data_IF_724452702207
#
_entry.id   IF_724452702207
#
_cell.length_a   1.000
_cell.length_b   1.000
_cell.length_c   1.000
_cell.angle_alpha   90.00
_cell.angle_beta   90.00
_cell.angle_gamma   90.00
#
_symmetry.space_group_name_H-M   'P 1'
#
loop_
_entity.id
_entity.type
_entity.pdbx_description
1 polymer ?
#
# COMPACT_ATOMS: atom_id res chain seq x y z
N UNK A 1 0.89 15.90 -53.68
CA UNK A 1 1.33 15.85 -52.32
C UNK A 1 1.07 15.94 -50.89
N UNK A 2 0.60 14.83 -50.10
CA UNK A 2 -0.07 14.68 -49.07
C UNK A 2 1.01 15.38 -47.82
N UNK A 3 -0.02 15.79 -47.32
CA UNK A 3 0.66 16.92 -45.89
C UNK A 3 1.10 15.76 -44.65
N UNK A 4 2.10 15.85 -44.23
CA UNK A 4 2.27 15.08 -43.19
C UNK A 4 1.54 14.92 -41.92
N UNK A 5 0.92 14.17 -41.62
CA UNK A 5 0.16 14.11 -40.47
C UNK A 5 0.91 14.05 -39.06
N UNK A 6 0.97 15.49 -38.41
CA UNK A 6 1.42 15.51 -37.44
C UNK A 6 0.36 15.01 -36.25
N UNK A 7 0.34 13.48 -35.77
CA UNK A 7 -0.21 13.11 -34.84
C UNK A 7 0.64 13.31 -33.79
N UNK A 8 1.28 14.26 -32.93
CA UNK A 8 1.43 14.24 -31.93
C UNK A 8 0.67 13.44 -30.89
N UNK A 9 0.08 12.06 -31.12
CA UNK A 9 -0.67 11.21 -29.90
C UNK A 9 0.04 11.96 -28.89
N UNK A 10 -0.36 12.10 -27.82
CA UNK A 10 0.43 12.22 -26.54
C UNK A 10 -0.40 11.03 -25.94
N UNK A 11 0.96 9.99 -25.97
CA UNK A 11 0.87 8.78 -25.18
C UNK A 11 0.44 9.02 -23.65
N UNK A 12 -0.75 8.81 -23.11
CA UNK A 12 -1.18 8.71 -22.14
C UNK A 12 -0.19 8.20 -20.91
N UNK A 13 -0.12 9.39 -20.07
CA UNK A 13 1.23 8.92 -19.06
C UNK A 13 0.39 8.86 -18.01
N UNK A 14 0.35 7.74 -17.08
CA UNK A 14 -0.01 7.57 -15.41
C UNK A 14 1.10 7.12 -14.94
N UNK A 15 0.56 8.06 -13.75
CA UNK A 15 1.90 7.33 -12.66
C UNK A 15 1.43 6.40 -11.72
N UNK A 16 1.71 5.48 -11.49
CA UNK A 16 1.60 4.32 -10.59
C UNK A 16 2.07 4.43 -8.99
N UNK A 17 0.89 4.60 -8.13
CA UNK A 17 1.43 4.80 -7.61
C UNK A 17 1.25 3.95 -6.36
N UNK A 18 1.86 2.90 -5.40
CA UNK A 18 1.68 1.65 -5.25
C UNK A 18 0.94 1.85 -3.63
N UNK A 19 0.65 0.68 -3.27
CA UNK A 19 0.05 0.64 -2.06
C UNK A 19 0.98 1.03 -0.84
N UNK A 20 0.45 2.17 0.29
CA UNK A 20 0.97 2.58 1.67
C UNK A 20 1.38 3.86 0.67
N UNK A 21 1.70 4.48 -0.49
CA UNK A 21 1.93 5.55 -0.91
C UNK A 21 0.62 6.39 -1.35
N UNK A 22 1.66 8.11 -2.03
CA UNK A 22 0.56 8.73 -2.37
C UNK A 22 1.25 9.32 -3.49
N UNK A 23 0.81 9.83 -4.42
CA UNK A 23 1.44 10.55 -5.19
C UNK A 23 0.63 12.12 -5.44
N UNK A 24 1.47 13.33 -6.49
CA UNK A 24 0.94 14.57 -6.18
C UNK A 24 1.39 14.84 -7.83
N UNK A 25 -0.20 15.59 -8.55
CA UNK A 25 -0.16 16.16 -10.04
C UNK A 25 -0.03 17.58 -10.09
N UNK A 26 0.92 18.49 -9.91
CA UNK A 26 0.46 19.94 -9.63
C UNK A 26 0.28 20.16 -10.82
N UNK A 27 -0.61 21.27 -10.85
CA UNK A 27 -1.08 22.36 -11.79
C UNK A 27 -0.04 22.39 -13.33
N UNK A 28 0.27 22.02 -14.26
CA UNK A 28 0.61 21.42 -15.45
C UNK A 28 1.73 20.58 -15.88
N UNK A 29 0.95 19.92 -14.87
CA UNK A 29 2.20 17.91 -14.86
C UNK A 29 1.70 17.83 -16.23
N UNK A 30 2.79 16.93 -16.82
CA UNK A 30 2.72 16.54 -18.53
C UNK A 30 1.85 15.16 -18.49
N UNK A 31 1.58 14.20 -17.31
CA UNK A 31 1.23 13.27 -17.03
C UNK A 31 -0.51 13.23 -16.94
N UNK A 32 -0.64 12.06 -17.41
CA UNK A 32 -2.52 11.96 -17.87
C UNK A 32 -3.19 12.38 -16.45
N UNK A 33 -2.70 11.14 -15.28
CA UNK A 33 -3.36 11.04 -14.12
C UNK A 33 -2.47 10.22 -13.57
N UNK A 34 -3.32 8.86 -12.84
CA UNK A 34 -2.90 8.14 -11.73
C UNK A 34 -3.58 6.60 -11.84
N UNK A 35 -2.46 5.89 -11.52
CA UNK A 35 -2.84 4.29 -11.40
C UNK A 35 -2.35 3.89 -10.33
N UNK A 36 -3.46 2.88 -9.46
CA UNK A 36 -3.08 1.78 -8.55
C UNK A 36 -3.55 0.39 -8.82
N UNK A 37 -2.96 -0.32 -8.37
CA UNK A 37 -3.41 -1.72 -9.12
C UNK A 37 -3.53 -2.70 -7.50
N UNK A 38 -4.10 -3.83 -7.79
CA UNK A 38 -4.54 -5.05 -6.67
C UNK A 38 -5.34 -4.58 -5.50
N UNK A 39 -6.05 -3.46 -5.71
CA UNK A 39 -6.85 -3.20 -4.65
C UNK A 39 -7.78 -4.52 -4.29
N UNK A 40 -7.65 -4.93 -2.58
CA UNK A 40 -8.84 -6.05 -2.22
C UNK A 40 -9.42 -5.40 -1.17
N UNK A 41 -8.51 -4.93 0.01
CA UNK A 41 -9.20 -4.22 1.08
C UNK A 41 -8.67 -3.38 1.12
N UNK A 42 -7.68 -2.24 0.77
CA UNK A 42 -7.03 -1.01 0.53
C UNK A 42 -8.30 -0.03 -0.01
N UNK A 43 -7.97 1.49 0.44
CA UNK A 43 -8.96 2.34 -0.15
C UNK A 43 -8.11 3.54 -0.84
N UNK A 44 -8.19 3.50 -2.33
CA UNK A 44 -7.62 4.06 -2.76
C UNK A 44 -8.38 5.53 -2.61
N UNK A 45 -7.76 6.78 -2.22
CA UNK A 45 -8.71 7.95 -2.14
C UNK A 45 -8.00 8.94 -3.52
N UNK A 46 -8.56 9.89 -4.35
CA UNK A 46 -7.90 10.74 -4.72
C UNK A 46 -9.05 12.32 -4.21
N UNK A 47 -7.91 13.24 -4.30
CA UNK A 47 -7.81 14.65 -3.77
C UNK A 47 -7.72 15.62 -4.79
N UNK A 48 -8.87 16.29 -5.50
CA UNK A 48 -8.61 16.96 -6.19
C UNK A 48 -8.80 18.39 -5.61
N UNK A 49 -7.52 19.00 -5.93
CA UNK A 49 -7.49 20.63 -4.72
C UNK A 49 -7.22 21.49 -5.68
N UNK A 50 -7.04 22.86 -5.13
CA UNK A 50 -7.05 23.94 -5.88
C UNK A 50 -5.48 23.95 -6.82
N UNK A 51 -4.76 23.49 -6.11
CA UNK A 51 -3.24 23.38 -6.95
C UNK A 51 -2.94 22.42 -7.12
N UNK A 52 -3.68 20.65 -7.50
CA UNK A 52 -3.40 20.13 -7.83
C UNK A 52 -4.35 18.72 -7.53
N UNK A 53 -3.55 17.39 -7.71
CA UNK A 53 -4.67 15.98 -7.67
C UNK A 53 -3.60 15.35 -6.88
N UNK A 54 -4.34 14.70 -5.89
CA UNK A 54 -3.68 13.38 -5.11
C UNK A 54 -4.12 12.03 -5.14
N UNK A 55 -3.49 11.34 -5.50
CA UNK A 55 -3.32 9.76 -5.12
C UNK A 55 -3.08 9.35 -4.19
N UNK A 56 -3.67 8.81 -2.97
CA UNK A 56 -2.96 7.71 -2.48
C UNK A 56 -3.75 6.60 -2.10
N UNK A 57 -2.92 5.67 -1.57
CA UNK A 57 -3.45 4.05 -1.83
C UNK A 57 -3.40 3.69 -0.20
N UNK A 58 -4.58 3.93 0.15
CA UNK A 58 -4.64 4.12 1.65
C UNK A 58 -4.72 2.64 1.93
N UNK A 59 -4.13 1.97 3.19
CA UNK A 59 -3.85 0.54 3.42
C UNK A 59 -5.28 0.66 4.82
N UNK A 60 -5.22 1.47 5.08
CA UNK A 60 -6.19 1.95 6.73
C UNK A 60 -5.20 2.26 7.53
N UNK A 61 -3.62 2.04 7.71
CA UNK A 61 -3.15 1.86 8.80
C UNK A 61 -2.07 3.25 8.46
N UNK A 62 -1.80 3.67 7.50
CA UNK A 62 -1.30 5.54 7.29
C UNK A 62 -2.19 6.12 8.42
N UNK A 63 -0.83 7.10 8.41
CA UNK A 63 -1.32 8.04 9.56
C UNK A 63 -2.25 9.07 8.92
N UNK A 64 -3.69 9.41 9.60
CA UNK A 64 -4.18 10.34 9.27
C UNK A 64 -3.89 11.85 9.18
N UNK A 65 -3.20 12.40 10.15
CA UNK A 65 -2.27 13.74 10.33
C UNK A 65 -1.19 13.35 8.94
N UNK A 66 -0.77 12.95 8.20
CA UNK A 66 -0.04 12.95 7.25
C UNK A 66 -0.21 13.04 6.21
N UNK A 67 -1.62 12.37 6.32
CA UNK A 67 -2.53 12.25 4.69
C UNK A 67 -3.15 13.93 4.85
N UNK A 68 -3.57 14.09 5.80
CA UNK A 68 -4.40 15.77 6.08
C UNK A 68 -3.16 16.83 5.85
N UNK A 69 -2.50 16.91 6.04
CA UNK A 69 -1.00 17.55 5.70
C UNK A 69 -0.54 18.17 4.47
N UNK A 70 -0.30 16.79 3.66
CA UNK A 70 -0.08 16.46 2.37
C UNK A 70 -1.19 17.35 1.50
N UNK A 71 -2.64 17.15 1.92
CA UNK A 71 -3.62 17.62 0.96
C UNK A 71 -3.79 19.19 1.25
N UNK A 72 -3.37 19.06 2.57
CA UNK A 72 -4.06 20.84 3.00
C UNK A 72 -2.82 21.81 2.75
N UNK A 73 -2.00 20.99 1.62
CA UNK A 73 -0.78 21.88 1.25
C UNK A 73 -1.06 22.11 -0.78
N UNK A 74 -2.18 21.32 -0.81
CA UNK A 74 -2.31 21.86 -1.73
C UNK A 74 -3.80 22.89 -2.35
N UNK A 75 -4.05 23.53 -0.73
CA UNK A 75 -5.23 24.25 -1.24
C UNK A 75 -6.70 23.55 -0.94
N UNK A 76 -7.59 24.22 -0.97
CA UNK A 76 -8.93 23.53 -1.08
C UNK A 76 -9.49 22.86 -2.25
N UNK A 77 -9.77 21.78 -1.24
CA UNK A 77 -10.69 20.47 -1.53
C UNK A 77 -12.07 20.86 -2.70
N UNK A 78 -12.13 20.28 -4.04
CA UNK A 78 -13.08 20.61 -5.00
C UNK A 78 -13.56 19.26 -4.75
N UNK A 79 -13.21 18.14 -5.16
CA UNK A 79 -13.46 16.86 -5.10
C UNK A 79 -12.95 15.63 -4.64
N UNK A 80 -13.59 15.02 -3.60
CA UNK A 80 -12.75 13.16 -3.19
C UNK A 80 -13.21 12.55 -4.04
N UNK A 81 -12.71 11.88 -5.01
CA UNK A 81 -12.69 10.35 -5.45
C UNK A 81 -12.40 8.66 -4.41
N UNK A 82 -12.98 8.04 -4.49
CA UNK A 82 -12.91 6.51 -3.98
C UNK A 82 -13.79 5.60 -4.04
N UNK A 83 -13.54 4.61 -4.43
CA UNK A 83 -14.17 3.22 -4.81
C UNK A 83 -14.54 2.00 -4.12
N UNK A 84 -15.56 1.87 -3.89
CA UNK A 84 -16.28 0.99 -2.81
C UNK A 84 -16.28 -0.04 -3.24
N UNK A 85 -14.98 -1.02 -2.75
CA UNK A 85 -14.87 -2.56 -3.95
C UNK A 85 -15.94 -3.34 -2.28
N UNK A 86 -15.99 -4.63 -2.97
CA UNK A 86 -17.05 -5.59 -2.44
C UNK A 86 -16.82 -6.29 -0.63
N UNK A 87 -15.62 -5.98 -0.77
CA UNK A 87 -15.26 -6.29 1.36
C UNK A 87 -15.75 -5.44 2.30
N UNK A 88 -16.41 -3.99 1.22
CA UNK A 88 -16.56 -3.15 2.49
C UNK A 88 -17.63 -2.52 2.88
N UNK A 89 -19.09 -3.35 1.98
CA UNK A 89 -20.20 -3.35 2.84
C UNK A 89 -20.54 -3.83 4.10
N UNK A 90 -19.56 -4.27 4.66
CA UNK A 90 -19.62 -4.62 6.47
C UNK A 90 -19.01 -3.84 7.00
N UNK A 91 -17.85 -2.60 6.80
CA UNK A 91 -16.91 -2.34 7.45
C UNK A 91 -17.43 -0.41 7.88
N UNK A 92 -17.59 -0.67 9.29
CA UNK A 92 -17.83 0.64 10.02
C UNK A 92 -16.18 1.34 9.85
N UNK A 93 -15.26 0.76 10.23
CA UNK A 93 -13.49 1.03 10.34
C UNK A 93 -13.61 2.09 9.01
N UNK A 94 -13.66 1.61 7.78
CA UNK A 94 -13.06 2.62 7.23
C UNK A 94 -14.14 4.01 6.26
N UNK A 95 -15.85 4.02 6.93
CA UNK A 95 -16.87 4.89 7.10
C UNK A 95 -16.24 5.82 8.38
N UNK A 96 -15.77 5.80 9.59
CA UNK A 96 -14.90 6.00 10.54
C UNK A 96 -13.47 7.01 10.26
N UNK A 97 -13.10 6.14 9.49
CA UNK A 97 -12.16 7.12 8.87
C UNK A 97 -12.14 7.90 7.87
N UNK A 98 -13.10 7.97 6.60
CA UNK A 98 -13.49 8.66 6.33
C UNK A 98 -14.30 9.93 6.63
N UNK A 99 -14.52 10.32 7.58
CA UNK A 99 -15.33 10.78 8.67
C UNK A 99 -14.16 11.52 9.31
N UNK A 100 -12.92 10.80 10.27
CA UNK A 100 -11.89 11.48 10.53
C UNK A 100 -11.22 12.20 9.72
N UNK A 101 -10.81 12.06 8.32
CA UNK A 101 -10.35 12.83 7.21
C UNK A 101 -11.06 13.76 7.17
N UNK A 102 -12.38 13.83 6.85
CA UNK A 102 -13.52 15.04 6.33
C UNK A 102 -13.51 15.94 7.68
N UNK A 103 -13.17 15.98 9.37
CA UNK A 103 -12.95 16.79 10.20
C UNK A 103 -12.40 17.11 9.91
N UNK A 104 -10.50 16.43 9.45
CA UNK A 104 -9.11 17.12 9.78
C UNK A 104 -9.12 18.43 8.50
N UNK A 105 -9.89 17.59 7.28
CA UNK A 105 -9.59 18.48 6.18
C UNK A 105 -10.76 19.44 5.75
N UNK A 106 -11.53 19.72 6.81
CA UNK A 106 -12.78 20.13 6.96
C UNK A 106 -13.80 20.30 5.66
N UNK A 107 -13.76 19.09 5.15
CA UNK A 107 -14.65 18.78 3.74
C UNK A 107 -16.17 18.19 4.22
N UNK A 108 -17.18 19.02 3.15
CA UNK A 108 -18.29 18.08 3.39
C UNK A 108 -18.66 16.92 2.17
N UNK A 109 -19.71 16.23 2.88
CA UNK A 109 -20.20 15.46 2.06
C UNK A 109 -20.61 15.38 0.43
N UNK A 110 -20.70 16.63 0.03
CA UNK A 110 -21.16 17.57 -1.10
C UNK A 110 -19.60 16.76 -2.05
N UNK A 111 -18.53 17.20 -1.85
CA UNK A 111 -17.39 16.53 -2.52
C UNK A 111 -17.52 15.51 -3.21
N UNK A 112 -17.77 14.84 -2.09
CA UNK A 112 -17.81 13.10 -2.50
C UNK A 112 -18.17 12.88 -4.06
N UNK A 113 -17.04 11.70 -4.35
CA UNK A 113 -17.97 10.90 -6.05
C UNK A 113 -16.98 9.86 -5.23
N UNK A 114 -18.23 9.14 -5.60
CA UNK A 114 -18.06 7.51 -4.90
C UNK A 114 -18.07 6.28 -6.31
N UNK A 115 -17.46 5.47 -6.66
CA UNK A 115 -17.71 4.32 -7.39
C UNK A 115 -17.92 3.26 -7.35
N UNK A 116 -18.50 2.21 -7.41
CA UNK A 116 -18.79 0.67 -6.71
C UNK A 116 -17.92 -0.29 -7.48
N UNK A 117 -17.64 -1.41 -6.93
CA UNK A 117 -17.23 -2.86 -7.79
C UNK A 117 -17.38 -3.61 -6.82
N UNK A 118 -17.40 -5.00 -7.71
CA UNK A 118 -18.02 -6.15 -7.38
C UNK A 118 -17.09 -7.50 -7.56
N UNK A 119 -16.04 -6.66 -8.10
CA UNK A 119 -14.87 -7.58 -8.30
C UNK A 119 -14.01 -7.74 -7.01
N UNK A 120 -13.64 -9.11 -6.73
CA UNK A 120 -12.39 -9.52 -5.26
C UNK A 120 -10.79 -7.94 -5.64
N UNK A 121 -11.08 -7.89 -6.41
CA UNK A 121 -9.19 -7.73 -6.97
C UNK A 121 -9.37 -6.42 -8.00
N UNK A 122 -9.28 -5.28 -7.90
CA UNK A 122 -9.87 -4.41 -9.01
C UNK A 122 -8.58 -3.43 -9.01
N UNK A 123 -8.37 -2.58 -10.56
CA UNK A 123 -7.62 -1.27 -10.45
C UNK A 123 -8.26 -0.11 -10.63
N UNK A 124 -7.63 0.62 -10.29
CA UNK A 124 -8.20 2.30 -10.33
C UNK A 124 -7.50 3.21 -11.42
N UNK A 125 -7.78 4.41 -12.16
CA UNK A 125 -7.64 5.16 -13.49
C UNK A 125 -8.46 6.31 -12.58
N UNK A 126 -7.09 7.74 -12.40
CA UNK A 126 -7.88 8.74 -12.41
C UNK A 126 -7.37 9.79 -13.27
N UNK A 127 -8.05 10.54 -14.21
CA UNK A 127 -7.33 11.57 -14.90
C UNK A 127 -7.64 12.88 -14.17
N UNK A 128 -6.64 13.50 -14.58
CA UNK A 128 -6.46 15.11 -13.83
C UNK A 128 -7.96 16.01 -14.54
N UNK A 129 -8.18 15.76 -15.55
CA UNK A 129 -10.07 16.13 -16.02
C UNK A 129 -10.61 15.65 -15.14
N UNK A 130 -10.25 14.82 -13.82
CA UNK A 130 -11.20 14.26 -12.97
C UNK A 130 -12.08 13.15 -13.50
N UNK A 131 -11.44 12.03 -14.65
CA UNK A 131 -12.09 11.14 -14.88
C UNK A 131 -11.90 9.97 -14.01
N UNK A 132 -12.66 9.11 -13.03
CA UNK A 132 -12.15 8.09 -12.24
C UNK A 132 -12.70 6.77 -13.27
N UNK A 133 -11.92 5.67 -13.49
CA UNK A 133 -12.12 4.81 -14.32
C UNK A 133 -11.35 3.47 -13.17
N UNK A 134 -12.61 2.41 -13.50
CA UNK A 134 -12.11 1.14 -12.70
C UNK A 134 -11.79 0.10 -14.35
N UNK A 135 -10.97 -0.52 -13.88
CA UNK A 135 -10.09 -1.24 -15.28
C UNK A 135 -8.51 -2.38 -15.29
N UNK A 136 -8.69 -2.91 -16.34
CA UNK A 136 -7.52 -3.87 -16.30
C UNK A 136 -6.30 -3.12 -16.83
N UNK A 137 -5.75 -3.21 -16.41
CA UNK A 137 -4.03 -2.45 -16.94
C UNK A 137 -3.91 -1.88 -18.42
N UNK A 138 -3.66 -0.85 -18.48
CA UNK A 138 -2.88 -0.77 -20.25
C UNK A 138 -1.82 -1.05 -20.38
N UNK A 139 -1.13 -2.14 -20.08
CA UNK A 139 0.53 -2.39 -20.27
C UNK A 139 1.41 -1.12 -21.03
N UNK A 140 0.88 -0.09 -21.76
CA UNK A 140 1.65 0.31 -22.99
C UNK A 140 1.94 1.68 -22.17
N UNK A 141 0.90 2.54 -20.94
CA UNK A 141 0.70 3.91 -20.78
C UNK A 141 1.18 3.60 -19.33
N UNK A 142 2.39 3.10 -18.54
CA UNK A 142 2.00 3.22 -17.41
C UNK A 142 3.80 3.59 -16.91
N UNK A 143 3.66 4.30 -16.21
CA UNK A 143 5.19 5.05 -15.70
C UNK A 143 5.03 4.55 -14.24
N UNK A 144 6.00 3.61 -13.87
CA UNK A 144 6.03 2.87 -12.43
C UNK A 144 7.62 3.62 -12.05
N UNK A 145 7.51 3.80 -10.87
CA UNK A 145 9.06 3.84 -9.72
C UNK A 145 9.73 2.91 -10.22
N UNK A 146 11.22 3.74 -10.64
CA UNK A 146 12.17 2.67 -10.71
C UNK A 146 12.63 1.75 -9.58
N UNK A 147 12.43 2.27 -8.41
CA UNK A 147 12.78 1.33 -7.27
C UNK A 147 10.88 0.74 -6.79
N UNK A 148 10.16 0.91 -7.57
CA UNK A 148 8.83 0.75 -7.31
C UNK A 148 8.88 -1.07 -6.10
N UNK A 149 9.35 -2.15 -6.70
CA UNK A 149 9.39 -3.14 -5.39
C UNK A 149 10.25 -3.01 -4.29
N UNK A 150 11.35 -2.32 -4.36
CA UNK A 150 12.16 -1.51 -3.08
C UNK A 150 10.76 -0.80 -2.08
N UNK A 151 10.61 0.09 -2.88
CA UNK A 151 9.23 0.74 -1.88
C UNK A 151 7.93 -0.08 -1.79
N UNK A 152 7.87 -0.61 -2.23
CA UNK A 152 6.54 -1.81 -1.96
C UNK A 152 6.77 -2.75 -0.70
N UNK A 153 7.93 -3.33 -1.28
CA UNK A 153 8.72 -4.14 0.47
C UNK A 153 8.28 -3.22 1.69
N UNK A 154 9.21 -1.83 1.28
CA UNK A 154 9.27 -1.01 2.99
C UNK A 154 7.90 -0.56 3.46
N UNK A 155 6.77 -0.48 2.36
CA UNK A 155 5.56 -0.11 2.43
C UNK A 155 4.93 -1.10 3.96
N UNK A 156 4.79 -2.29 2.46
CA UNK A 156 4.31 -3.83 3.55
C UNK A 156 5.15 -3.97 4.80
N UNK A 157 6.45 -3.85 4.98
CA UNK A 157 6.99 -4.02 6.50
C UNK A 157 6.13 -3.07 7.34
N UNK A 158 6.26 -1.83 7.11
CA UNK A 158 5.64 -0.56 7.72
C UNK A 158 4.14 -0.76 8.04
N UNK A 159 3.80 -1.59 7.25
CA UNK A 159 2.04 -1.11 7.42
C UNK A 159 2.17 -2.73 8.49
N UNK A 160 2.75 -3.84 8.18
CA UNK A 160 2.81 -5.05 8.65
C UNK A 160 2.90 -5.06 10.36
N UNK A 161 3.82 -4.24 10.64
CA UNK A 161 4.73 -3.92 11.86
C UNK A 161 4.05 -2.91 12.42
N UNK A 162 2.97 -2.14 12.28
CA UNK A 162 2.20 -1.04 12.46
C UNK A 162 1.24 -2.07 13.59
N UNK A 163 1.14 -1.70 14.44
CA UNK A 163 0.11 -2.39 15.82
C UNK A 163 -1.83 -2.26 14.57
N UNK A 164 -1.81 -3.11 14.84
CA UNK A 164 -3.40 -3.19 13.61
C UNK A 164 -4.44 -2.23 14.13
N UNK A 165 -4.82 -1.19 13.11
CA UNK A 165 -5.89 -0.14 13.97
C UNK A 165 -5.25 1.21 14.56
N UNK A 166 -4.07 1.21 14.94
CA UNK A 166 -3.20 2.24 15.29
C UNK A 166 -3.18 3.47 14.77
N UNK A 167 -3.32 3.30 13.23
CA UNK A 167 -2.89 4.06 11.94
C UNK A 167 -2.12 5.22 12.20
N UNK A 168 -1.12 4.49 12.72
CA UNK A 168 0.30 5.44 12.73
C UNK A 168 1.81 5.08 11.35
N UNK A 169 1.32 4.21 10.65
CA UNK A 169 2.02 3.58 9.51
C UNK A 169 2.20 5.05 8.68
N UNK A 170 3.69 5.58 8.08
CA UNK A 170 4.51 6.49 7.46
C UNK A 170 3.69 6.45 6.27
N UNK A 171 3.54 7.64 5.82
CA UNK A 171 2.80 8.06 4.67
C UNK A 171 4.15 8.44 3.78
N UNK A 172 4.12 6.98 2.35
CA UNK A 172 4.81 7.52 1.04
C UNK A 172 4.74 8.44 0.39
N UNK A 173 5.36 9.83 0.86
CA UNK A 173 5.14 10.30 -1.02
C UNK A 173 5.94 9.83 -2.06
N UNK A 174 5.69 9.42 -2.66
CA UNK A 174 6.41 8.50 -3.90
C UNK A 174 6.34 8.83 -5.09
N UNK A 175 5.60 10.32 -5.86
CA UNK A 175 5.59 11.24 -6.61
C UNK A 175 5.29 12.37 -6.39
N UNK A 176 5.94 13.75 -6.60
CA UNK A 176 5.88 14.94 -6.14
C UNK A 176 6.35 15.90 -7.13
N UNK A 177 6.49 17.30 -7.44
CA UNK A 177 7.77 17.97 -8.56
C UNK A 177 7.54 17.27 -9.72
N UNK A 178 6.94 16.62 -10.18
CA UNK A 178 7.33 15.74 -11.60
C UNK A 178 7.68 14.69 -11.63
N UNK A 179 8.60 14.08 -10.19
CA UNK A 179 9.41 12.94 -10.25
C UNK A 179 8.73 12.18 -9.17
N UNK A 180 9.32 10.81 -9.60
CA UNK A 180 9.80 10.10 -8.40
C UNK A 180 10.69 10.50 -7.09
N UNK A 181 10.56 10.56 -5.95
CA UNK A 181 11.30 10.43 -4.83
C UNK A 181 12.17 9.23 -4.66
N UNK A 182 12.90 9.64 -3.49
CA UNK A 182 13.85 8.29 -2.88
C UNK A 182 12.98 7.40 -2.14
N UNK A 183 12.87 6.05 -2.23
CA UNK A 183 12.33 5.02 -1.53
C UNK A 183 12.27 5.41 0.26
N UNK A 184 11.02 5.23 0.75
CA UNK A 184 11.32 5.40 2.27
C UNK A 184 12.23 4.39 2.90
N UNK A 185 12.43 4.22 4.24
CA UNK A 185 13.01 3.30 4.60
C UNK A 185 12.13 2.46 5.94
N UNK A 186 12.22 1.46 6.08
CA UNK A 186 11.43 0.57 7.50
C UNK A 186 11.44 1.54 8.60
N UNK A 187 10.58 1.89 9.36
CA UNK A 187 10.36 2.40 10.41
C UNK A 187 10.95 1.94 11.51
N UNK A 188 10.82 0.45 11.85
CA UNK A 188 11.58 0.02 12.67
C UNK A 188 12.81 -0.58 12.06
N UNK A 189 13.74 -1.01 13.33
CA UNK A 189 15.06 -2.02 12.88
C UNK A 189 14.86 -3.58 12.88
N UNK A 190 15.36 -4.48 12.00
CA UNK A 190 15.24 -5.87 12.03
C UNK A 190 15.05 -6.35 13.65
N UNK A 191 15.58 -5.69 14.67
CA UNK A 191 15.70 -5.99 15.89
C UNK A 191 14.21 -5.76 16.38
N UNK A 192 13.50 -4.71 16.35
CA UNK A 192 12.52 -3.90 16.72
C UNK A 192 11.21 -5.02 15.82
N UNK A 193 11.44 -5.60 14.88
CA UNK A 193 10.44 -6.26 14.02
C UNK A 193 10.50 -7.72 14.78
N UNK A 194 11.77 -8.26 14.70
CA UNK A 194 11.71 -9.58 15.47
C UNK A 194 11.03 -9.94 17.24
N UNK A 195 10.88 -8.65 17.83
CA UNK A 195 10.45 -8.38 18.74
C UNK A 195 8.87 -8.17 19.16
N UNK A 196 8.24 -7.69 17.86
CA UNK A 196 7.00 -7.84 17.85
C UNK A 196 6.49 -9.18 17.52
N UNK A 197 7.77 -9.70 16.30
CA UNK A 197 6.72 -11.36 16.51
C UNK A 197 7.12 -12.18 17.50
N UNK A 198 7.55 -11.55 18.57
CA UNK A 198 7.88 -12.73 19.63
C UNK A 198 6.31 -12.00 20.12
N UNK A 199 5.61 -10.87 20.13
CA UNK A 199 5.11 -10.81 21.12
C UNK A 199 3.20 -11.51 20.21
N UNK A 200 3.44 -10.91 19.05
CA UNK A 200 2.19 -11.80 17.93
C UNK A 200 2.32 -13.12 18.01
N UNK A 201 3.63 -13.96 17.50
CA UNK A 201 3.52 -15.39 17.82
C UNK A 201 3.05 -15.96 19.29
N UNK A 202 4.18 -15.01 20.65
CA UNK A 202 3.05 -15.69 21.90
C UNK A 202 2.10 -15.16 21.96
N UNK A 203 1.22 -14.80 21.28
CA UNK A 203 -0.12 -14.87 21.77
C UNK A 203 -1.00 -15.34 20.62
N UNK A 204 -0.61 -15.66 19.47
CA UNK A 204 -0.83 -16.43 18.64
C UNK A 204 0.29 -16.66 17.44
N UNK A 205 0.57 -18.30 17.66
CA UNK A 205 1.70 -18.28 17.03
C UNK A 205 1.92 -18.23 15.31
N UNK A 206 0.61 -18.37 14.48
CA UNK A 206 0.42 -18.11 13.56
C UNK A 206 0.44 -16.61 13.09
N UNK A 207 0.13 -15.73 13.96
CA UNK A 207 0.37 -14.21 13.51
C UNK A 207 2.16 -14.07 14.01
N UNK A 208 2.88 -14.80 14.55
CA UNK A 208 4.19 -14.74 14.35
C UNK A 208 4.96 -15.38 13.21
N UNK A 209 4.51 -16.29 12.55
CA UNK A 209 4.64 -16.74 11.06
C UNK A 209 4.71 -15.97 10.28
N UNK A 210 3.36 -15.48 10.00
CA UNK A 210 3.12 -14.46 8.95
C UNK A 210 3.93 -13.32 9.23
N UNK A 211 4.42 -13.11 10.29
CA UNK A 211 5.46 -11.48 10.11
C UNK A 211 6.23 -12.01 10.41
N UNK A 212 7.17 -13.16 10.61
CA UNK A 212 8.54 -13.47 9.70
C UNK A 212 8.44 -13.98 8.19
N UNK A 213 7.40 -14.64 7.71
CA UNK A 213 7.16 -14.88 6.38
C UNK A 213 7.39 -13.15 5.60
N UNK A 214 6.60 -12.21 6.73
CA UNK A 214 6.66 -10.84 5.99
C UNK A 214 7.74 -9.86 5.54
N UNK A 215 8.61 -9.84 6.96
CA UNK A 215 9.79 -9.67 7.07
C UNK A 215 10.57 -10.47 5.98
N UNK A 216 10.45 -11.81 5.88
CA UNK A 216 11.90 -12.23 4.68
C UNK A 216 11.21 -11.51 3.61
N UNK A 217 9.75 -11.75 3.46
CA UNK A 217 9.55 -11.54 1.62
C UNK A 217 9.78 -9.90 1.53
N UNK A 218 9.79 -9.34 2.31
CA UNK A 218 9.52 -7.79 1.83
C UNK A 218 11.02 -7.03 2.73
N UNK A 219 11.52 -7.35 3.61
CA UNK A 219 12.80 -6.59 4.10
C UNK A 219 13.86 -6.25 3.25
N UNK A 220 13.50 -5.15 2.39
CA UNK A 220 14.53 -4.79 1.44
C UNK A 220 16.55 -4.44 1.66
N UNK A 221 17.23 -5.38 1.14
CA UNK A 221 18.83 -5.68 1.07
C UNK A 221 19.28 -6.91 1.48
N UNK A 222 18.23 -7.55 1.87
CA UNK A 222 18.11 -9.20 2.33
C UNK A 222 19.15 -8.79 3.54
N UNK A 223 19.02 -7.58 4.26
CA UNK A 223 19.81 -8.27 5.66
C UNK A 223 19.36 -8.55 7.03
N UNK A 224 18.81 -9.80 6.72
CA UNK A 224 18.29 -10.56 7.55
C UNK A 224 19.14 -11.28 8.01
N UNK A 225 19.46 -12.17 9.68
CA UNK A 225 20.50 -13.33 10.02
C UNK A 225 20.42 -14.00 9.33
N UNK A 226 21.10 -14.47 8.98
CA UNK A 226 21.39 -16.09 8.30
C UNK A 226 20.35 -17.12 9.12
N UNK A 227 20.51 -17.31 10.19
CA UNK A 227 19.80 -18.05 11.14
C UNK A 227 18.01 -17.94 10.78
N UNK A 228 17.95 -16.65 10.61
CA UNK A 228 16.33 -16.57 10.06
C UNK A 228 16.09 -16.92 8.69
N UNK A 229 16.59 -16.49 7.85
CA UNK A 229 16.80 -17.21 6.42
C UNK A 229 16.65 -18.52 6.33
N UNK A 230 17.73 -19.32 7.50
CA UNK A 230 17.38 -20.85 6.86
C UNK A 230 16.11 -21.84 7.87
N UNK A 231 15.67 -21.03 8.75
CA UNK A 231 14.69 -21.18 9.55
C UNK A 231 13.29 -20.89 8.53
N UNK A 232 12.82 -20.03 7.83
CA UNK A 232 12.01 -19.65 6.60
C UNK A 232 12.48 -20.83 5.86
N UNK A 233 13.62 -20.57 5.29
CA UNK A 233 13.56 -22.31 4.13
C UNK A 233 12.97 -23.29 4.45
N UNK A 234 13.33 -23.87 6.03
CA UNK A 234 13.39 -25.06 6.28
C UNK A 234 12.02 -25.60 6.45
N UNK A 235 11.24 -24.21 6.99
CA UNK A 235 9.68 -24.34 7.18
C UNK A 235 8.78 -23.46 6.02
N UNK A 236 9.69 -23.98 4.91
CA UNK A 236 8.58 -23.38 3.81
C UNK A 236 7.57 -21.92 4.16
N UNK A 237 8.09 -20.80 4.61
CA UNK A 237 7.54 -19.82 5.37
C UNK A 237 7.41 -18.83 4.61
N UNK A 238 8.09 -18.60 3.75
CA UNK A 238 7.85 -17.41 1.99
C UNK A 238 6.64 -17.81 1.34
N UNK A 239 5.92 -19.04 1.24
CA UNK A 239 4.75 -19.52 0.54
C UNK A 239 3.46 -18.67 1.47
N UNK A 240 3.46 -18.06 2.63
CA UNK A 240 2.68 -17.80 3.62
C UNK A 240 2.38 -16.72 2.65
N UNK A 241 2.94 -15.43 2.63
CA UNK A 241 2.98 -13.98 1.66
C UNK A 241 2.98 -14.43 0.54
N UNK A 242 3.46 -15.09 -0.14
CA UNK A 242 3.76 -14.97 -1.68
C UNK A 242 2.06 -15.43 -2.34
N UNK A 243 1.94 -16.60 -1.88
CA UNK A 243 0.84 -17.31 -2.33
C UNK A 243 -0.31 -17.45 -1.24
N UNK A 244 -1.50 -17.24 -1.93
CA UNK A 244 -3.04 -17.18 -1.25
C UNK A 244 -3.14 -19.39 -1.10
N UNK A 245 -2.70 -19.57 -2.11
CA UNK A 245 -3.55 -21.13 -2.68
C UNK A 245 -2.18 -21.87 -1.56
N UNK A 246 -0.65 -21.52 -1.91
CA UNK A 246 0.17 -22.53 -1.54
C UNK A 246 0.40 -21.99 -0.15
N UNK A 247 0.08 -23.36 0.97
CA UNK A 247 0.99 -22.78 2.24
C UNK A 247 1.28 -24.24 2.32
N UNK A 248 2.55 -24.18 3.98
CA UNK A 248 3.25 -25.56 4.53
C UNK A 248 2.20 -26.00 4.59
N UNK A 249 2.28 -27.20 4.28
CA UNK A 249 1.08 -28.44 4.52
C UNK A 249 0.43 -28.48 6.02
N UNK A 250 1.20 -28.07 7.07
CA UNK A 250 1.23 -27.98 8.29
C UNK A 250 0.52 -27.08 8.68
N UNK A 251 -0.06 -25.86 7.92
CA UNK A 251 0.08 -24.85 8.44
C UNK A 251 -1.77 -24.81 8.87
N UNK A 252 -2.28 -25.80 8.61
CA UNK A 252 -3.83 -25.94 9.23
C UNK A 252 -3.17 -26.52 10.54
N UNK A 253 -2.60 -26.76 11.24
CA UNK A 253 -2.42 -27.50 12.43
C UNK A 253 -2.05 -26.91 13.77
N UNK A 254 -2.66 -26.34 14.38
CA UNK A 254 -2.25 -25.29 15.26
C UNK A 254 -1.25 -25.86 16.28
N UNK A 255 -1.14 -27.23 16.50
CA UNK A 255 -0.08 -27.69 17.05
C UNK A 255 1.37 -27.31 16.60
N UNK A 256 1.46 -27.86 15.37
CA UNK A 256 2.64 -27.76 14.55
C UNK A 256 2.93 -26.54 14.06
N UNK A 257 1.65 -25.32 14.48
CA UNK A 257 2.32 -24.02 14.70
C UNK A 257 2.93 -23.27 15.84
N UNK A 258 2.17 -24.02 16.78
CA UNK A 258 2.99 -23.71 17.92
C UNK A 258 4.46 -24.32 18.28
N UNK A 259 4.82 -25.48 17.43
CA UNK A 259 6.08 -26.56 17.66
C UNK A 259 7.14 -25.45 16.84
N UNK A 260 6.32 -24.95 15.88
CA UNK A 260 7.15 -24.60 14.83
C UNK A 260 7.77 -23.41 15.08
N UNK A 261 6.97 -22.36 15.77
CA UNK A 261 7.19 -20.92 16.71
C UNK A 261 7.83 -21.19 17.92
N UNK A 262 7.93 -22.56 18.42
CA UNK A 262 9.28 -22.79 20.04
C UNK A 262 10.37 -22.60 19.16
N UNK A 263 10.63 -23.60 18.01
CA UNK A 263 11.96 -23.58 17.29
C UNK A 263 12.26 -22.02 17.18
N UNK A 264 11.79 -20.89 16.37
CA UNK A 264 11.97 -20.17 16.28
C UNK A 264 12.46 -19.18 17.25
N UNK A 265 11.70 -19.23 18.04
CA UNK A 265 12.71 -18.45 19.43
C UNK A 265 13.47 -18.87 20.20
N UNK A 266 14.28 -19.64 19.56
CA UNK A 266 15.55 -20.95 19.91
C UNK A 266 16.37 -20.10 19.01
N UNK A 267 16.31 -19.77 18.21
CA UNK A 267 17.26 -19.34 17.05
C UNK A 267 18.45 -18.43 18.04
N UNK A 268 19.56 -18.50 17.47
CA UNK A 268 20.88 -17.65 18.04
C UNK A 268 20.84 -15.97 17.77
N UNK A 269 19.98 -15.71 17.39
CA UNK A 269 19.16 -14.12 16.53
C UNK A 269 19.07 -13.15 18.30
N UNK A 270 18.65 -14.56 19.12
CA UNK A 270 18.33 -13.84 20.32
C UNK A 270 18.78 -13.71 21.08
N UNK A 271 20.28 -14.70 21.58
CA UNK A 271 21.09 -14.60 22.34
C UNK A 271 22.39 -13.24 22.70
#
# INVERSE_FOLDING_TARGET
>A
MSSPITETGTVDRFIHIAQGAAGVLEDGCLATGFYTDKIATCRPYVFVCQRGTIMIHDTGQIQLDAIAELVSNYGKIKAIHFVEGPYWKSEAVHQERLLKLAQRLQFKRRVYRTATVDKPEYNVFFTQSGGLRIGVRPDEQLIRDPQHQLREGVNMINDTFTTAGSQTAPLDVQYIAGGFTPSSVPAKTVRMMLDEVLVDGNRRPELGLIDIAALYSYMPGNDLPEPLLTFVREHDLDSLVKSPIRKPSWYGDLAKQAEVFAKFKELPIFS
#
